data_IF_164084487984
#
_entry.id   IF_164084487984
#
_cell.length_a   1.000
_cell.length_b   1.000
_cell.length_c   1.000
_cell.angle_alpha   90.00
_cell.angle_beta   90.00
_cell.angle_gamma   90.00
#
_symmetry.space_group_name_H-M   'P 1'
#
loop_
_entity.id
_entity.type
_entity.pdbx_description
1 polymer ?
#
# COMPACT_ATOMS: atom_id res chain seq x y z
N UNK A 1 10.58 15.04 -14.00
CA UNK A 1 10.56 14.93 -11.92
C UNK A 1 9.06 15.44 -12.00
N UNK A 2 8.45 14.21 -10.96
CA UNK A 2 7.14 13.98 -10.52
C UNK A 2 7.92 14.62 -9.56
N UNK A 3 7.17 15.76 -9.07
CA UNK A 3 7.45 16.61 -7.43
C UNK A 3 6.34 16.14 -6.83
N UNK A 4 7.39 14.93 -5.92
CA UNK A 4 6.16 14.55 -4.89
C UNK A 4 5.65 15.47 -3.90
N UNK A 5 5.08 16.80 -3.94
CA UNK A 5 4.89 17.37 -2.62
C UNK A 5 4.79 16.88 -1.58
N UNK A 6 5.81 16.94 -0.27
CA UNK A 6 5.57 16.34 0.82
C UNK A 6 4.79 16.46 1.55
N UNK A 7 3.57 15.43 2.44
CA UNK A 7 2.66 15.99 3.17
C UNK A 7 3.17 16.90 4.31
N UNK A 8 2.53 17.89 4.15
CA UNK A 8 2.28 19.24 5.11
C UNK A 8 2.33 18.42 7.03
N UNK A 9 2.36 17.43 6.94
CA UNK A 9 1.66 16.74 8.69
C UNK A 9 2.50 16.38 9.18
N UNK A 10 3.91 15.84 7.99
CA UNK A 10 5.13 15.52 9.00
C UNK A 10 5.61 16.85 9.48
N UNK A 11 5.36 16.94 10.80
CA UNK A 11 6.20 17.46 12.00
C UNK A 11 7.34 17.19 11.40
N UNK A 12 8.36 18.07 11.32
CA UNK A 12 9.94 18.35 11.34
C UNK A 12 10.74 16.70 11.57
N UNK A 13 10.79 15.87 10.68
CA UNK A 13 11.41 14.79 10.85
C UNK A 13 12.46 15.06 11.55
N UNK A 14 12.69 14.78 12.97
CA UNK A 14 14.25 14.49 13.22
C UNK A 14 14.41 12.85 13.20
N UNK A 15 13.69 12.04 12.73
CA UNK A 15 13.93 10.56 11.93
C UNK A 15 13.87 11.17 10.42
N UNK A 16 14.15 12.12 9.58
CA UNK A 16 14.69 11.61 8.07
C UNK A 16 15.93 10.73 7.94
N UNK A 17 15.70 9.23 7.66
CA UNK A 17 16.50 8.43 7.34
C UNK A 17 17.15 8.76 5.65
N UNK A 18 17.89 8.95 5.60
CA UNK A 18 18.70 8.94 3.88
C UNK A 18 17.76 7.88 3.42
N UNK A 19 17.43 8.12 2.15
CA UNK A 19 17.25 6.88 1.36
C UNK A 19 18.55 5.94 0.68
N UNK A 20 18.73 5.03 1.55
CA UNK A 20 19.46 4.18 1.74
C UNK A 20 18.58 2.99 0.33
N UNK A 21 19.43 2.73 -0.64
CA UNK A 21 19.40 1.56 -1.11
C UNK A 21 19.63 0.23 -0.65
N UNK A 22 18.61 -0.51 0.22
CA UNK A 22 18.75 -1.82 0.80
C UNK A 22 18.94 -2.83 0.10
N UNK A 23 20.11 -3.83 -0.21
CA UNK A 23 19.92 -4.65 -1.14
C UNK A 23 19.41 -6.11 -0.02
N UNK A 24 18.19 -5.84 -0.18
CA UNK A 24 17.41 -7.20 0.57
C UNK A 24 17.62 -7.97 -0.36
N UNK A 25 18.02 -9.63 0.23
CA UNK A 25 17.66 -10.81 -0.79
C UNK A 25 16.79 -11.40 0.47
N UNK A 26 15.73 -11.56 -0.34
CA UNK A 26 14.15 -12.32 -0.15
C UNK A 26 14.55 -13.67 0.69
N UNK A 27 14.69 -13.94 1.89
CA UNK A 27 14.47 -15.54 2.47
C UNK A 27 13.99 -16.63 1.42
N UNK A 28 14.20 -17.16 0.51
CA UNK A 28 13.52 -18.11 -0.52
C UNK A 28 12.38 -18.82 0.25
N UNK A 29 12.72 -19.43 1.37
CA UNK A 29 11.65 -20.08 2.12
C UNK A 29 10.79 -19.35 3.00
N UNK A 30 11.23 -17.97 3.65
CA UNK A 30 10.79 -17.51 4.43
C UNK A 30 8.93 -17.55 4.57
N UNK A 31 8.04 -17.98 5.64
CA UNK A 31 6.73 -18.19 5.39
C UNK A 31 6.49 -16.83 6.83
N UNK A 32 5.54 -15.73 6.85
CA UNK A 32 4.69 -14.95 7.81
C UNK A 32 3.51 -15.56 8.23
N UNK A 33 3.75 -16.60 9.08
CA UNK A 33 2.26 -17.17 9.69
C UNK A 33 1.59 -16.46 10.41
N UNK A 34 1.99 -15.17 11.24
CA UNK A 34 1.69 -14.37 11.91
C UNK A 34 0.60 -13.44 11.09
N UNK A 35 0.83 -12.85 10.59
CA UNK A 35 0.40 -11.50 9.74
C UNK A 35 -0.88 -11.85 9.20
N UNK A 36 -1.67 -11.43 9.51
CA UNK A 36 -3.30 -11.39 9.46
C UNK A 36 -3.79 -10.90 8.40
N UNK A 37 -3.17 -9.28 8.54
CA UNK A 37 -3.82 -8.41 8.73
C UNK A 37 -2.57 -7.29 7.77
N UNK A 38 -2.86 -6.43 6.43
CA UNK A 38 -2.33 -5.41 6.16
C UNK A 38 -2.97 -4.55 5.37
N UNK A 39 -2.50 -3.47 5.28
CA UNK A 39 -3.51 -1.93 5.32
C UNK A 39 -1.97 -1.10 4.15
N UNK A 40 -2.42 -0.10 3.91
CA UNK A 40 -2.22 0.58 2.47
C UNK A 40 -2.76 1.96 2.49
N UNK A 41 -2.08 3.11 2.92
CA UNK A 41 -2.85 4.39 3.12
C UNK A 41 -2.36 5.11 1.66
N UNK A 42 -3.27 6.06 0.56
CA UNK A 42 -2.53 6.46 -0.23
C UNK A 42 -1.93 6.02 -0.80
N UNK A 43 -2.20 4.66 -1.64
CA UNK A 43 -1.40 3.79 -2.65
C UNK A 43 -1.94 4.64 -4.27
N UNK A 44 -1.08 4.23 -5.11
CA UNK A 44 -1.56 4.56 -6.62
C UNK A 44 -1.51 3.29 -7.05
N UNK A 45 -1.84 2.82 -8.49
CA UNK A 45 -1.90 2.61 -9.71
C UNK A 45 -0.83 2.32 -10.06
N UNK A 46 0.30 1.80 -9.54
CA UNK A 46 1.52 1.66 -10.07
C UNK A 46 1.73 0.07 -9.46
N UNK A 47 2.40 -0.89 -10.58
CA UNK A 47 3.11 -1.61 -11.01
C UNK A 47 3.57 -2.80 -9.53
N UNK A 48 4.61 -1.70 -9.10
CA UNK A 48 5.49 -2.19 -8.11
C UNK A 48 4.36 -2.12 -6.87
N UNK A 49 3.05 -1.36 -6.19
CA UNK A 49 2.49 -1.89 -5.67
C UNK A 49 1.83 -3.32 -5.49
N UNK A 50 1.45 -3.43 -7.08
CA UNK A 50 0.54 -4.63 -6.67
C UNK A 50 1.35 -5.77 -6.93
N UNK A 51 2.45 -5.74 -7.34
CA UNK A 51 3.87 -7.00 -6.94
C UNK A 51 4.16 -7.15 -5.95
N UNK A 52 4.51 -6.31 -4.92
CA UNK A 52 4.62 -6.13 -3.37
C UNK A 52 3.77 -6.36 -2.73
N UNK A 53 2.43 -6.49 -2.62
CA UNK A 53 1.07 -7.04 -2.44
C UNK A 53 0.92 -8.34 -2.91
N UNK A 54 1.32 -9.01 -3.96
CA UNK A 54 1.12 -10.72 -4.19
C UNK A 54 2.58 -11.15 -4.25
N UNK A 55 3.89 -10.59 -3.72
CA UNK A 55 4.92 -11.27 -2.91
C UNK A 55 4.21 -11.17 -1.56
N UNK A 56 3.57 -10.56 -0.71
CA UNK A 56 2.88 -10.44 0.84
C UNK A 56 2.17 -11.69 0.77
N UNK A 57 1.04 -11.72 -0.28
CA UNK A 57 0.31 -12.72 -0.13
C UNK A 57 0.82 -14.02 -0.36
N UNK A 58 2.22 -14.36 -1.51
CA UNK A 58 2.91 -15.57 -1.16
C UNK A 58 3.77 -16.11 0.22
N UNK A 59 4.11 -14.59 0.67
CA UNK A 59 4.67 -15.50 1.93
C UNK A 59 4.34 -15.11 3.17
N UNK A 60 2.84 -14.19 3.44
CA UNK A 60 2.10 -14.58 4.41
C UNK A 60 1.06 -15.72 4.04
N UNK A 61 1.30 -16.52 4.65
CA UNK A 61 0.31 -18.06 4.27
C UNK A 61 -1.10 -17.59 5.39
N UNK A 62 -0.43 -16.78 6.83
CA UNK A 62 -1.98 -17.05 7.61
C UNK A 62 -2.27 -15.60 6.82
N UNK A 63 -2.04 -14.88 6.18
CA UNK A 63 -2.85 -13.62 5.62
C UNK A 63 -4.25 -13.73 5.34
N UNK A 64 -5.14 -12.70 6.12
CA UNK A 64 -6.98 -12.76 5.88
C UNK A 64 -7.15 -11.86 5.46
N UNK A 65 -6.45 -10.94 5.66
CA UNK A 65 -7.14 -9.79 4.75
C UNK A 65 -6.29 -8.68 4.48
N UNK A 66 -6.56 -7.92 2.99
CA UNK A 66 -5.96 -6.73 2.57
C UNK A 66 -6.61 -5.37 2.25
N UNK A 67 -6.60 -4.27 3.29
CA UNK A 67 -7.41 -3.02 2.96
C UNK A 67 -6.14 -1.99 2.18
N UNK A 68 -6.92 -1.71 0.80
CA UNK A 68 -6.08 -0.60 0.13
C UNK A 68 -6.84 0.64 0.35
N UNK A 69 -6.28 1.93 1.33
CA UNK A 69 -7.64 3.19 1.39
C UNK A 69 -6.85 4.11 0.47
N UNK A 70 -7.42 4.73 -0.14
CA UNK A 70 -7.17 5.95 -0.39
C UNK A 70 -6.04 7.00 -0.04
N UNK A 71 -6.42 8.56 -0.51
CA UNK A 71 -5.72 9.26 0.31
C UNK A 71 -6.62 9.23 2.12
N UNK A 72 -5.65 9.47 3.06
CA UNK A 72 -6.48 9.74 4.13
C UNK A 72 -6.00 11.12 4.98
N UNK A 73 -6.49 12.28 4.92
CA UNK A 73 -6.10 13.68 5.40
C UNK A 73 -5.75 13.44 6.77
N UNK A 74 -4.97 13.69 7.24
CA UNK A 74 -4.36 13.75 8.60
C UNK A 74 -4.92 14.68 9.46
N UNK A 75 -5.20 14.14 10.70
CA UNK A 75 -5.66 14.54 12.00
C UNK A 75 -4.98 15.90 12.09
N UNK A 76 -5.42 17.43 12.39
CA UNK A 76 -4.92 18.49 13.34
C UNK A 76 -4.66 19.66 11.77
N UNK A 77 -4.65 19.35 10.86
CA UNK A 77 -4.24 20.30 9.89
C UNK A 77 -5.08 19.87 8.29
N UNK A 78 -5.99 21.22 8.30
CA UNK A 78 -6.65 21.49 7.12
C UNK A 78 -6.79 19.97 6.24
N UNK A 79 -7.74 18.98 7.26
CA UNK A 79 -8.71 18.43 6.78
C UNK A 79 -9.48 18.23 5.77
N UNK A 80 -9.91 19.48 5.91
CA UNK A 80 -10.85 19.68 4.66
C UNK A 80 -10.86 20.47 3.43
N UNK A 81 -9.50 20.31 2.80
CA UNK A 81 -8.95 20.15 1.22
C UNK A 81 -9.28 19.57 0.15
N UNK A 82 -10.80 20.00 -0.29
CA UNK A 82 -11.65 18.94 -1.19
C UNK A 82 -10.83 18.52 -2.34
N UNK A 83 -9.24 19.31 -2.63
CA UNK A 83 -8.43 18.42 -3.87
C UNK A 83 -7.93 17.56 -3.74
N UNK A 84 -7.26 17.25 -2.24
CA UNK A 84 -6.82 15.87 -1.86
C UNK A 84 -8.14 14.97 -1.63
N UNK A 85 -8.30 14.06 -2.51
CA UNK A 85 -9.18 13.46 -3.19
C UNK A 85 -8.45 11.79 -3.75
N UNK A 86 -8.45 10.78 -3.08
CA UNK A 86 -7.72 9.51 -3.63
C UNK A 86 -7.60 10.03 -5.04
N UNK A 87 -6.24 9.79 -5.60
CA UNK A 87 -6.01 9.43 -6.96
C UNK A 87 -6.61 8.31 -7.52
N UNK A 88 -6.94 7.45 -6.66
CA UNK A 88 -7.53 6.26 -7.05
C UNK A 88 -8.82 6.05 -7.57
N UNK A 89 -9.15 6.63 -8.72
CA UNK A 89 -10.86 5.81 -9.18
C UNK A 89 -11.19 4.99 -8.91
N UNK A 90 -12.02 4.84 -9.49
CA UNK A 90 -13.39 3.36 -9.29
C UNK A 90 -12.68 2.05 -10.46
N UNK A 91 -12.33 3.28 -11.74
CA UNK A 91 -11.82 2.13 -12.71
C UNK A 91 -10.19 1.46 -12.28
N UNK A 92 -9.88 2.50 -11.68
CA UNK A 92 -8.46 1.67 -11.26
C UNK A 92 -8.38 0.98 -10.13
N UNK A 93 -9.31 1.06 -9.02
CA UNK A 93 -9.73 -0.21 -7.67
C UNK A 93 -10.06 -0.90 -8.58
N UNK A 94 -10.88 -1.53 -9.62
CA UNK A 94 -11.23 -2.53 -10.26
C UNK A 94 -9.92 -3.31 -10.76
N UNK A 95 -9.67 -2.43 -11.86
CA UNK A 95 -8.43 -2.82 -12.69
C UNK A 95 -6.72 -3.54 -11.31
N UNK A 96 -7.03 -2.83 -10.46
CA UNK A 96 -5.89 -3.10 -9.22
C UNK A 96 -6.06 -4.82 -8.74
N UNK A 97 -8.33 -4.48 -8.15
CA UNK A 97 -8.28 -6.16 -8.07
C UNK A 97 -8.38 -7.38 -8.57
N UNK A 98 -8.35 -7.15 -9.70
CA UNK A 98 -8.47 -8.12 -10.65
C UNK A 98 -6.86 -8.26 -11.38
N UNK A 99 -5.59 -7.73 -10.92
CA UNK A 99 -4.39 -7.98 -11.04
C UNK A 99 -4.10 -8.48 -9.67
N UNK A 100 -4.78 -7.89 -8.29
CA UNK A 100 -4.41 -9.10 -7.40
C UNK A 100 -5.09 -10.24 -7.28
N UNK A 101 -6.36 -10.66 -7.58
CA UNK A 101 -6.86 -12.00 -7.81
C UNK A 101 -6.45 -12.74 -9.22
N UNK A 102 -6.04 -11.91 -9.87
CA UNK A 102 -5.43 -12.87 -11.22
C UNK A 102 -4.45 -13.70 -10.98
N UNK A 103 -4.93 -15.68 -11.02
CA UNK A 103 -3.91 -16.10 -11.00
C UNK A 103 -3.39 -16.70 -9.57
N UNK A 104 -4.50 -15.82 -8.34
CA UNK A 104 -4.14 -16.20 -6.92
C UNK A 104 -5.27 -17.14 -6.49
N UNK A 105 -5.19 -18.05 -5.81
CA UNK A 105 -6.06 -18.99 -5.25
C UNK A 105 -6.02 -18.80 -3.94
N UNK A 106 -5.45 -17.36 -3.39
CA UNK A 106 -5.61 -16.79 -1.83
C UNK A 106 -7.37 -16.89 -1.65
N UNK A 107 -7.62 -17.14 -0.19
CA UNK A 107 -8.91 -16.90 0.25
C UNK A 107 -8.73 -15.26 0.96
N UNK A 108 -7.54 -14.42 0.86
CA UNK A 108 -7.66 -13.59 1.13
C UNK A 108 -8.40 -12.26 0.98
N UNK A 109 -9.43 -11.93 1.96
CA UNK A 109 -10.30 -10.59 1.68
C UNK A 109 -9.58 -9.49 1.19
N UNK A 110 -9.69 -8.65 -0.22
CA UNK A 110 -8.98 -7.58 -0.22
C UNK A 110 -10.33 -6.49 -0.50
N UNK A 111 -10.07 -5.74 0.47
CA UNK A 111 -11.12 -4.52 0.03
C UNK A 111 -10.54 -3.16 -0.32
N UNK A 112 -10.53 -2.55 -1.13
CA UNK A 112 -9.98 -1.16 -1.89
C UNK A 112 -11.26 0.01 -1.57
N UNK A 113 -10.61 0.94 -0.87
CA UNK A 113 -11.39 2.11 0.32
C UNK A 113 -11.60 3.33 -0.87
#
# INVERSE_FOLDING_TARGET
>A
MLSRSRHLCLRTPEDIAEKTNVVWEPSKDFKHLNLKFLQMIGFLEEDKVTTYIRLVMERAVGLKKIELQGYRPCRGYNASDPNRKSQVDEASRRRIKERLEHGSSSSVEIVIC
#
